data_IF_930192249927
#
_entry.id   IF_930192249927
#
_cell.length_a   1.000
_cell.length_b   1.000
_cell.length_c   1.000
_cell.angle_alpha   90.00
_cell.angle_beta   90.00
_cell.angle_gamma   90.00
#
_symmetry.space_group_name_H-M   'P 1'
#
loop_
_entity.id
_entity.type
_entity.pdbx_description
1 polymer ?
#
# COMPACT_ATOMS: atom_id res chain seq x y z
N UNK A 1 -62.79 9.46 43.71
CA UNK A 1 -62.58 8.72 42.32
C UNK A 1 -61.34 9.18 42.06
N UNK A 2 -60.00 8.58 41.53
CA UNK A 2 -58.79 8.94 41.22
C UNK A 2 -58.83 8.95 39.18
N UNK A 3 -58.64 9.87 38.59
CA UNK A 3 -58.08 9.74 37.72
C UNK A 3 -56.27 9.64 37.78
N UNK A 4 -56.10 8.22 37.06
CA UNK A 4 -54.76 8.40 36.63
C UNK A 4 -54.53 8.75 35.10
N UNK A 5 -54.01 9.84 34.84
CA UNK A 5 -53.25 10.23 33.76
C UNK A 5 -52.31 9.45 33.33
N UNK A 6 -52.40 8.22 32.05
CA UNK A 6 -51.35 8.03 31.48
C UNK A 6 -50.66 9.17 30.82
N UNK A 7 -49.29 9.01 30.73
CA UNK A 7 -49.07 9.82 29.90
C UNK A 7 -47.85 9.21 28.78
N UNK A 8 -48.74 8.93 27.71
CA UNK A 8 -47.36 7.89 26.79
C UNK A 8 -46.34 9.22 25.88
N UNK A 9 -45.46 8.37 26.22
CA UNK A 9 -43.93 8.91 25.81
C UNK A 9 -44.00 8.41 24.36
N UNK A 10 -43.81 9.53 23.01
CA UNK A 10 -43.63 9.29 22.09
C UNK A 10 -42.42 9.29 21.95
N UNK A 11 -41.51 7.71 21.43
CA UNK A 11 -39.68 8.16 21.25
C UNK A 11 -40.16 8.30 19.24
N UNK A 12 -40.17 9.58 19.29
CA UNK A 12 -39.36 9.73 17.92
C UNK A 12 -37.89 9.69 17.63
N UNK A 13 -37.79 8.04 16.86
CA UNK A 13 -36.42 7.37 16.64
C UNK A 13 -36.02 8.32 15.09
N UNK A 14 -35.13 9.06 15.57
CA UNK A 14 -34.18 10.03 14.28
C UNK A 14 -33.80 8.75 13.67
N UNK A 15 -34.06 8.38 12.49
CA UNK A 15 -33.12 7.61 11.71
C UNK A 15 -32.28 8.69 11.00
N UNK A 16 -31.24 8.58 11.53
CA UNK A 16 -30.32 9.35 10.95
C UNK A 16 -29.88 8.77 9.56
N UNK A 17 -29.94 9.67 8.49
CA UNK A 17 -30.03 8.76 6.90
C UNK A 17 -28.58 8.33 6.91
N UNK A 18 -28.17 6.98 6.89
CA UNK A 18 -27.35 6.43 6.56
C UNK A 18 -26.79 6.74 5.43
N UNK A 19 -25.84 7.79 5.05
CA UNK A 19 -24.85 8.51 3.98
C UNK A 19 -24.29 7.11 3.41
N UNK A 20 -25.52 6.54 2.68
CA UNK A 20 -24.34 5.09 1.42
C UNK A 20 -23.30 5.90 0.92
N UNK A 21 -22.19 5.14 1.42
CA UNK A 21 -20.68 5.78 0.92
C UNK A 21 -20.99 5.84 -0.78
N UNK A 22 -20.71 6.68 -1.05
CA UNK A 22 -20.97 7.27 -2.70
C UNK A 22 -19.69 6.93 -3.28
N UNK A 23 -19.55 5.78 -3.54
CA UNK A 23 -18.35 5.48 -4.82
C UNK A 23 -18.84 4.32 -5.25
N UNK A 24 -18.37 4.50 -6.87
CA UNK A 24 -18.87 3.35 -7.80
C UNK A 24 -17.04 2.18 -7.52
N UNK A 25 -18.20 1.09 -8.14
CA UNK A 25 -16.35 -0.04 -7.52
C UNK A 25 -16.79 -0.63 -9.64
N UNK A 26 -15.51 -0.41 -10.26
CA UNK A 26 -15.02 -1.51 -11.29
C UNK A 26 -14.48 -2.34 -10.86
N UNK A 27 -14.89 -4.19 -10.80
CA UNK A 27 -14.19 -5.20 -10.17
C UNK A 27 -13.96 -5.66 -11.39
N UNK A 28 -12.51 -6.46 -11.20
CA UNK A 28 -12.26 -7.56 -11.89
C UNK A 28 -11.67 -6.71 -13.78
N UNK A 29 -11.44 -5.83 -13.53
CA UNK A 29 -10.63 -5.38 -14.75
C UNK A 29 -9.17 -5.78 -15.08
N UNK A 30 -9.26 -6.57 -16.10
CA UNK A 30 -7.71 -7.56 -16.56
C UNK A 30 -6.79 -6.19 -17.27
N UNK A 31 -5.58 -6.48 -16.65
CA UNK A 31 -4.64 -5.40 -16.74
C UNK A 31 -3.44 -6.03 -18.10
N UNK A 32 -3.67 -7.69 -18.22
CA UNK A 32 -3.07 -8.23 -19.29
C UNK A 32 -3.80 -9.09 -19.98
N UNK A 33 -3.83 -9.12 -21.36
CA UNK A 33 -4.46 -9.58 -21.85
C UNK A 33 -4.07 -10.95 -22.08
N UNK A 34 -5.14 -12.54 -22.26
CA UNK A 34 -5.01 -13.61 -22.13
C UNK A 34 -4.34 -13.95 -20.83
N UNK A 35 -4.25 -12.89 -19.52
CA UNK A 35 -3.78 -12.85 -18.71
C UNK A 35 -4.02 -14.27 -17.56
N UNK A 36 -3.10 -14.63 -16.34
CA UNK A 36 -3.45 -15.43 -15.05
C UNK A 36 -5.00 -14.78 -14.68
N UNK A 37 -5.49 -15.12 -13.57
CA UNK A 37 -6.66 -14.98 -12.98
C UNK A 37 -6.41 -14.31 -11.78
N UNK A 38 -5.30 -13.80 -11.68
CA UNK A 38 -4.55 -12.61 -10.81
C UNK A 38 -4.10 -11.41 -12.05
N UNK A 39 -4.44 -11.34 -12.86
CA UNK A 39 -3.79 -10.20 -13.56
C UNK A 39 -5.16 -9.54 -13.87
N UNK A 40 -5.71 -9.33 -12.15
CA UNK A 40 -6.98 -8.34 -12.14
C UNK A 40 -6.88 -7.22 -11.39
N UNK A 41 -7.55 -5.74 -11.23
CA UNK A 41 -7.46 -4.92 -10.40
C UNK A 41 -9.10 -4.25 -10.37
N UNK A 42 -9.25 -3.57 -9.40
CA UNK A 42 -10.28 -3.23 -8.68
C UNK A 42 -10.23 -1.34 -9.16
N UNK A 43 -10.82 -0.88 -9.35
CA UNK A 43 -10.94 0.75 -9.75
C UNK A 43 -12.33 0.92 -8.71
N UNK A 44 -12.21 2.07 -7.83
CA UNK A 44 -13.12 2.83 -7.09
C UNK A 44 -12.95 4.22 -7.32
N UNK A 45 -14.09 5.18 -7.84
CA UNK A 45 -14.41 6.20 -8.50
C UNK A 45 -15.33 7.01 -7.12
N UNK A 46 -15.28 7.77 -6.83
CA UNK A 46 -16.40 8.99 -6.49
C UNK A 46 -17.31 8.79 -7.73
N UNK A 47 -18.57 8.19 -6.82
CA UNK A 47 -20.39 8.20 -7.84
C UNK A 47 -20.32 9.65 -8.35
N UNK A 48 -20.29 10.83 -7.90
CA UNK A 48 -20.71 12.23 -8.88
C UNK A 48 -19.20 12.37 -10.05
N UNK A 49 -19.25 12.07 -11.07
CA UNK A 49 -18.76 12.66 -12.09
C UNK A 49 -17.77 14.19 -11.76
N UNK A 50 -16.64 13.99 -11.95
CA UNK A 50 -16.38 15.90 -12.32
C UNK A 50 -15.39 15.69 -13.50
N UNK A 51 -15.47 17.13 -13.95
CA UNK A 51 -14.72 17.41 -14.72
C UNK A 51 -13.43 17.48 -15.05
N UNK A 52 -12.66 17.80 -13.89
CA UNK A 52 -11.24 17.32 -12.66
C UNK A 52 -10.84 16.39 -13.25
N UNK A 53 -9.27 15.95 -13.33
CA UNK A 53 -8.97 14.66 -13.48
C UNK A 53 -8.51 14.51 -12.01
N UNK A 54 -9.08 13.54 -11.10
CA UNK A 54 -8.42 12.91 -9.79
C UNK A 54 -7.48 12.35 -9.80
N UNK A 55 -6.15 13.08 -8.97
CA UNK A 55 -5.20 11.91 -8.31
C UNK A 55 -5.72 10.67 -7.71
N UNK A 56 -4.69 9.52 -7.99
CA UNK A 56 -5.16 8.38 -8.21
C UNK A 56 -4.09 7.42 -7.10
N UNK A 57 -4.42 7.04 -6.54
CA UNK A 57 -3.68 5.89 -5.29
C UNK A 57 -3.83 4.40 -6.01
N UNK A 58 -3.09 4.21 -6.23
CA UNK A 58 -2.46 2.60 -6.50
C UNK A 58 -2.34 2.06 -5.28
N UNK A 59 -2.66 0.87 -5.00
CA UNK A 59 -2.77 0.09 -3.75
C UNK A 59 -2.49 -1.30 -4.02
N UNK A 60 -1.45 -2.20 -3.51
CA UNK A 60 -1.02 -3.01 -3.24
C UNK A 60 -1.39 -3.99 -1.87
N UNK A 61 -1.56 -5.42 -2.31
CA UNK A 61 -2.24 -5.70 -1.10
C UNK A 61 -0.75 -6.57 -0.40
N UNK A 62 -1.11 -6.90 1.13
CA UNK A 62 -0.12 -7.80 1.82
C UNK A 62 -0.82 -9.41 1.33
N UNK A 63 0.06 -10.24 2.76
CA UNK A 63 0.05 -11.50 2.35
C UNK A 63 1.57 -12.23 2.26
N UNK A 64 2.89 -11.69 2.71
CA UNK A 64 3.85 -12.27 2.31
C UNK A 64 3.98 -12.80 0.92
N UNK A 65 3.74 -12.37 0.21
CA UNK A 65 3.70 -12.49 -1.61
C UNK A 65 3.22 -13.59 -1.40
N UNK A 66 2.52 -14.39 -0.91
CA UNK A 66 2.46 -15.72 -1.26
C UNK A 66 0.31 -15.98 -0.85
N UNK A 67 -0.01 -14.87 -0.03
CA UNK A 67 -1.51 -14.60 -0.19
C UNK A 67 -2.16 -13.46 -0.33
N UNK A 68 -3.37 -13.05 -0.04
CA UNK A 68 -4.02 -12.05 -0.25
C UNK A 68 -4.50 -11.50 -1.53
N UNK A 69 -5.10 -10.30 -1.46
CA UNK A 69 -6.09 -9.95 -2.59
C UNK A 69 -6.37 -8.44 -2.52
N UNK A 70 -6.93 -8.13 -3.62
CA UNK A 70 -7.53 -6.71 -4.51
C UNK A 70 -8.31 -6.28 -3.46
N UNK A 71 -9.28 -7.20 -2.68
CA UNK A 71 -10.02 -7.17 -1.85
C UNK A 71 -10.00 -6.14 -0.24
N UNK A 72 -8.83 -6.78 -0.28
CA UNK A 72 -8.03 -6.14 1.34
C UNK A 72 -8.01 -4.75 1.54
N UNK A 73 -8.87 -3.95 1.28
CA UNK A 73 -8.25 -2.29 1.17
C UNK A 73 -9.36 -1.80 1.92
N UNK A 74 -10.11 -2.64 2.66
CA UNK A 74 -10.88 -1.64 4.73
C UNK A 74 -11.48 -0.89 3.78
N UNK A 75 -10.97 0.58 4.86
CA UNK A 75 -11.46 1.90 4.99
C UNK A 75 -10.72 3.18 3.63
N UNK A 76 -9.88 2.03 3.24
CA UNK A 76 -9.11 3.27 1.97
C UNK A 76 -9.77 3.30 0.70
N UNK A 77 -10.72 3.12 0.32
CA UNK A 77 -11.73 3.09 -1.00
C UNK A 77 -12.19 4.33 -0.88
N UNK A 78 -13.49 4.02 0.00
CA UNK A 78 -14.21 5.17 0.69
C UNK A 78 -13.64 6.42 1.26
N UNK A 79 -12.65 6.35 1.89
CA UNK A 79 -12.41 7.60 2.55
C UNK A 79 -11.04 8.32 1.47
N UNK A 80 -10.89 7.71 0.41
CA UNK A 80 -9.82 8.52 -0.45
C UNK A 80 -11.05 9.32 -1.45
N UNK A 81 -11.94 8.14 -2.23
CA UNK A 81 -13.23 8.72 -3.11
C UNK A 81 -13.98 9.48 -2.69
N UNK A 82 -14.07 9.86 -1.42
CA UNK A 82 -14.49 10.85 -0.56
C UNK A 82 -14.08 12.48 -0.79
N UNK A 83 -12.69 12.22 -0.78
CA UNK A 83 -11.61 13.29 -0.65
C UNK A 83 -11.03 13.55 -2.34
N UNK A 84 -11.68 12.75 -2.88
CA UNK A 84 -11.53 13.14 -4.86
C UNK A 84 -10.62 12.52 -5.11
N UNK A 85 -10.16 11.14 -4.97
CA UNK A 85 -9.16 10.22 -5.43
C UNK A 85 -10.35 9.35 -6.27
N UNK A 86 -9.15 8.38 -7.34
CA UNK A 86 -9.75 7.28 -7.84
C UNK A 86 -8.94 6.45 -7.24
N UNK A 87 -9.27 5.18 -6.62
CA UNK A 87 -8.37 4.50 -5.95
C UNK A 87 -8.64 3.24 -6.68
N UNK A 88 -7.34 1.98 -6.86
CA UNK A 88 -7.00 1.31 -7.43
C UNK A 88 -6.54 0.05 -6.74
N UNK A 89 -7.30 -1.31 -6.54
CA UNK A 89 -6.34 -1.96 -5.77
C UNK A 89 -6.02 -3.13 -6.68
N UNK A 90 -4.63 -3.33 -6.61
CA UNK A 90 -4.28 -4.39 -7.76
C UNK A 90 -3.55 -6.00 -7.20
N UNK A 91 -4.15 -7.12 -7.79
CA UNK A 91 -3.78 -8.84 -7.73
C UNK A 91 -2.31 -8.53 -8.65
N UNK A 92 -1.45 -9.49 -8.10
CA UNK A 92 -0.32 -10.18 -8.57
C UNK A 92 -0.47 -11.54 -8.62
N UNK A 93 0.63 -12.30 -9.46
CA UNK A 93 0.92 -13.67 -9.18
C UNK A 93 1.21 -14.14 -7.91
N UNK A 94 1.45 -15.21 -7.35
CA UNK A 94 1.87 -15.43 -5.97
C UNK A 94 3.21 -16.63 -6.04
N UNK A 95 4.02 -16.45 -5.02
CA UNK A 95 5.29 -17.46 -4.87
C UNK A 95 4.13 -18.71 -3.91
N UNK A 96 4.71 -19.74 -4.79
CA UNK A 96 5.87 -20.42 -4.85
C UNK A 96 5.61 -20.12 -6.73
N UNK A 97 4.53 -20.06 -7.13
CA UNK A 97 4.03 -20.10 -8.67
C UNK A 97 4.63 -19.18 -9.34
N UNK A 98 5.32 -18.14 -9.14
CA UNK A 98 6.35 -17.26 -9.89
C UNK A 98 7.22 -17.15 -8.60
N UNK A 99 8.62 -16.78 -9.55
CA UNK A 99 9.59 -15.88 -8.89
C UNK A 99 9.40 -14.47 -8.06
N UNK A 100 10.19 -13.86 -7.46
CA UNK A 100 9.82 -12.92 -7.03
C UNK A 100 10.00 -11.42 -8.05
N UNK A 101 11.40 -11.50 -8.73
CA UNK A 101 11.39 -10.99 -10.49
C UNK A 101 9.64 -10.88 -10.29
N UNK A 102 9.46 -12.12 -11.10
CA UNK A 102 8.20 -11.72 -11.66
C UNK A 102 6.85 -11.39 -11.16
N UNK A 103 7.06 -11.41 -9.80
CA UNK A 103 5.80 -10.99 -9.34
C UNK A 103 5.97 -9.67 -9.28
N UNK A 104 6.79 -8.67 -9.17
CA UNK A 104 7.31 -7.20 -9.09
C UNK A 104 7.26 -6.90 -10.28
N UNK A 105 7.08 -7.65 -11.21
CA UNK A 105 6.68 -7.46 -12.66
C UNK A 105 5.22 -7.44 -13.13
N UNK A 106 4.76 -8.34 -12.35
CA UNK A 106 3.20 -8.21 -12.62
C UNK A 106 2.74 -7.19 -12.22
N UNK A 107 2.93 -6.24 -10.80
CA UNK A 107 2.30 -4.99 -10.03
C UNK A 107 3.16 -3.71 -10.58
N UNK A 108 4.44 -4.26 -11.77
CA UNK A 108 5.18 -2.91 -12.62
C UNK A 108 3.88 -2.89 -13.94
N UNK A 109 3.39 -3.89 -14.82
CA UNK A 109 2.38 -4.28 -15.50
C UNK A 109 0.81 -3.82 -15.30
N UNK A 110 0.61 -4.03 -14.07
CA UNK A 110 -0.52 -3.54 -13.51
C UNK A 110 -0.46 -1.82 -13.35
N UNK A 111 0.68 -1.45 -12.75
CA UNK A 111 0.58 0.49 -12.59
C UNK A 111 0.62 0.99 -14.10
N UNK A 112 1.32 0.24 -14.98
CA UNK A 112 1.30 0.51 -16.64
C UNK A 112 0.26 0.27 -17.03
N UNK A 113 -0.64 -0.22 -16.79
CA UNK A 113 -1.89 -0.14 -17.38
C UNK A 113 -2.59 0.88 -16.86
N UNK A 114 -2.18 1.27 -15.28
CA UNK A 114 -3.47 1.87 -14.90
C UNK A 114 -2.91 3.55 -15.42
N UNK A 115 -1.33 3.60 -15.09
CA UNK A 115 -1.03 4.71 -15.79
C UNK A 115 -1.73 5.08 -17.85
N UNK A 116 -1.77 3.77 -18.55
CA UNK A 116 -2.76 4.22 -19.87
C UNK A 116 -3.92 4.42 -19.90
N UNK A 117 -5.02 3.52 -18.92
CA UNK A 117 -6.09 3.50 -18.60
C UNK A 117 -7.19 4.62 -17.82
N UNK A 118 -6.54 5.00 -16.92
CA UNK A 118 -7.10 5.63 -15.34
C UNK A 118 -7.72 7.02 -16.06
N UNK A 119 -7.59 7.22 -16.98
CA UNK A 119 -8.40 8.56 -17.40
C UNK A 119 -9.81 8.39 -18.13
N UNK A 120 -9.88 7.47 -18.34
CA UNK A 120 -11.28 6.91 -18.83
C UNK A 120 -12.12 6.80 -17.99
N UNK A 121 -11.34 6.37 -16.47
CA UNK A 121 -12.18 6.28 -15.01
C UNK A 121 -12.24 7.71 -14.35
N UNK A 122 -12.10 9.00 -15.06
CA UNK A 122 -11.12 9.94 -14.26
C UNK A 122 -10.18 10.34 -13.78
N UNK A 123 -9.20 9.18 -13.41
CA UNK A 123 -7.88 9.90 -12.96
C UNK A 123 -7.22 10.46 -13.63
N UNK A 124 -6.25 11.25 -13.19
CA UNK A 124 -5.35 11.52 -13.43
C UNK A 124 -3.90 11.07 -13.92
N UNK A 125 -3.26 10.42 -15.01
CA UNK A 125 -2.13 9.34 -15.32
C UNK A 125 -0.86 9.99 -14.32
N UNK A 126 -1.13 11.32 -14.58
CA UNK A 126 0.54 12.38 -14.20
C UNK A 126 0.29 12.30 -12.86
N UNK A 127 -0.67 11.92 -12.06
CA UNK A 127 -0.68 11.91 -10.41
C UNK A 127 -0.96 10.39 -9.79
N UNK A 128 0.15 10.30 -9.30
CA UNK A 128 -0.31 8.98 -9.22
C UNK A 128 0.43 8.54 -7.84
N UNK A 129 -0.31 8.69 -6.74
CA UNK A 129 0.31 7.76 -5.22
C UNK A 129 0.57 6.26 -5.35
N UNK A 130 1.48 5.40 -4.95
CA UNK A 130 1.51 4.24 -4.83
C UNK A 130 1.72 3.96 -3.29
N UNK A 131 0.75 2.80 -2.41
CA UNK A 131 1.09 2.37 -1.81
C UNK A 131 0.72 1.00 -1.21
N UNK A 132 1.23 0.21 -0.10
CA UNK A 132 1.09 -1.16 0.04
C UNK A 132 1.31 -1.62 1.47
N UNK A 133 0.68 -2.72 1.85
CA UNK A 133 0.97 -3.05 3.21
C UNK A 133 1.46 -4.20 3.74
N UNK A 134 2.45 -4.73 4.70
CA UNK A 134 3.13 -6.04 4.32
C UNK A 134 4.15 -6.25 3.17
N UNK A 135 4.08 -7.17 2.63
CA UNK A 135 4.66 -7.99 1.47
C UNK A 135 4.66 -6.69 0.59
N UNK A 136 3.03 -6.13 0.13
CA UNK A 136 2.86 -4.90 -0.62
C UNK A 136 3.62 -3.66 -0.26
N UNK A 137 4.30 -3.12 0.32
CA UNK A 137 4.77 -2.06 1.26
C UNK A 137 6.55 -2.22 0.46
N UNK A 138 6.47 -3.31 0.53
CA UNK A 138 8.49 -4.11 -0.45
C UNK A 138 8.12 -3.60 -1.30
N UNK A 139 6.92 -4.14 -2.68
CA UNK A 139 6.44 -4.20 -3.86
C UNK A 139 6.61 -2.54 -3.94
N UNK A 140 6.00 -1.48 -3.37
CA UNK A 140 5.60 -0.21 -3.54
C UNK A 140 7.06 0.48 -2.99
N UNK A 141 7.54 0.24 -2.39
CA UNK A 141 8.68 1.12 -2.25
C UNK A 141 9.87 0.51 -3.45
N UNK A 142 10.21 -0.56 -4.15
CA UNK A 142 10.89 -1.07 -4.99
C UNK A 142 10.50 -0.60 -6.10
N UNK A 143 9.18 -0.40 -6.31
CA UNK A 143 8.63 -0.11 -8.39
C UNK A 143 8.78 1.86 -7.72
N UNK A 144 8.85 2.14 -6.69
CA UNK A 144 9.65 3.83 -6.58
C UNK A 144 11.03 4.26 -6.32
N UNK A 145 11.49 3.17 -6.16
CA UNK A 145 12.81 3.30 -6.33
C UNK A 145 13.96 2.57 -7.15
N UNK A 146 13.31 1.46 -7.87
CA UNK A 146 13.93 1.06 -9.17
C UNK A 146 12.87 1.57 -10.62
N UNK A 147 13.60 2.21 -10.81
CA UNK A 147 13.06 2.61 -12.35
C UNK A 147 13.29 1.79 -13.58
N UNK A 148 13.91 0.52 -13.26
CA UNK A 148 13.81 -0.06 -14.17
C UNK A 148 12.33 -1.02 -14.99
N UNK A 149 12.02 -1.27 -13.30
CA UNK A 149 10.74 -1.83 -13.58
C UNK A 149 9.13 -1.30 -14.35
N UNK A 150 9.34 0.15 -13.81
CA UNK A 150 8.17 1.26 -14.52
C UNK A 150 9.04 1.30 -15.88
N UNK A 151 9.96 2.03 -15.82
CA UNK A 151 10.19 2.13 -17.51
C UNK A 151 10.15 1.01 -18.68
N UNK A 152 9.99 -0.22 -18.22
CA UNK A 152 9.54 -1.53 -19.13
C UNK A 152 8.57 -1.29 -19.36
N UNK A 153 7.42 -0.77 -18.60
CA UNK A 153 5.74 -0.06 -19.03
C UNK A 153 5.75 1.34 -19.91
N UNK A 154 7.04 1.43 -20.52
CA UNK A 154 7.03 3.47 -20.89
C UNK A 154 6.34 3.76 -19.86
N UNK A 155 6.63 4.34 -18.54
CA UNK A 155 6.43 5.33 -17.69
C UNK A 155 7.54 5.68 -17.12
N UNK A 156 7.58 7.07 -16.86
CA UNK A 156 8.47 7.61 -15.92
C UNK A 156 8.14 7.87 -14.28
N UNK A 157 8.89 8.09 -13.94
CA UNK A 157 8.77 8.47 -12.16
C UNK A 157 8.33 9.66 -12.05
N UNK A 158 8.18 10.79 -13.16
CA UNK A 158 7.98 12.16 -12.38
C UNK A 158 6.41 12.05 -13.19
N UNK A 159 5.57 10.98 -13.07
CA UNK A 159 3.87 10.70 -12.78
C UNK A 159 3.94 10.53 -11.15
N UNK A 160 4.85 9.60 -10.61
CA UNK A 160 4.39 9.57 -9.25
C UNK A 160 4.60 10.79 -8.54
N UNK A 161 3.71 10.56 -7.11
CA UNK A 161 3.68 11.93 -6.46
C UNK A 161 3.83 11.32 -4.71
N UNK A 162 3.91 10.33 -4.74
CA UNK A 162 4.00 9.92 -3.27
C UNK A 162 3.88 8.24 -3.16
N UNK A 163 4.73 7.82 -2.30
CA UNK A 163 4.97 6.39 -2.11
C UNK A 163 4.51 6.11 -0.16
N UNK A 164 3.52 5.69 0.13
CA UNK A 164 3.04 4.80 1.11
C UNK A 164 3.10 3.77 1.48
N UNK A 165 4.45 2.99 1.98
CA UNK A 165 4.61 1.89 2.43
C UNK A 165 4.55 1.91 4.08
N UNK A 166 3.46 0.88 4.06
CA UNK A 166 2.70 0.43 5.32
C UNK A 166 3.63 -1.07 5.78
N UNK A 167 3.60 -0.60 6.88
CA UNK A 167 4.24 -1.60 7.83
C UNK A 167 4.86 -3.12 7.12
N UNK A 168 6.22 -1.93 6.17
CA UNK A 168 6.98 -3.66 5.75
C UNK A 168 8.53 -3.45 6.50
N UNK A 169 8.75 -4.77 5.91
CA UNK A 169 9.96 -5.27 6.86
C UNK A 169 11.44 -5.86 6.25
N UNK A 170 11.37 -5.18 4.57
CA UNK A 170 12.06 -5.69 3.23
C UNK A 170 12.37 -5.08 2.62
N UNK A 171 12.83 -3.48 3.30
CA UNK A 171 13.08 -2.42 2.38
C UNK A 171 15.01 -2.78 1.82
N UNK A 172 15.13 -3.12 3.31
CA UNK A 172 16.86 -4.20 3.07
C UNK A 172 17.06 -5.63 3.48
N UNK A 173 16.91 -6.04 2.02
CA UNK A 173 16.75 -8.01 2.51
C UNK A 173 17.59 -8.07 2.78
N UNK A 174 19.37 -7.97 2.88
CA UNK A 174 20.31 -8.82 3.38
C UNK A 174 20.57 -8.71 4.95
N UNK A 175 20.02 -7.55 5.20
CA UNK A 175 19.81 -7.14 6.56
C UNK A 175 18.55 -7.78 7.86
N UNK A 176 17.55 -7.90 7.13
CA UNK A 176 16.35 -8.22 7.09
C UNK A 176 16.95 -10.04 7.67
N UNK A 177 17.22 -10.58 6.55
CA UNK A 177 17.53 -12.02 7.13
C UNK A 177 18.80 -12.26 7.82
N UNK A 178 19.94 -11.73 7.45
CA UNK A 178 21.11 -11.48 8.77
C UNK A 178 20.81 -11.23 9.91
N UNK A 179 19.77 -10.08 10.25
CA UNK A 179 18.91 -10.08 11.45
C UNK A 179 18.13 -11.67 12.24
N UNK A 180 17.38 -11.66 11.06
CA UNK A 180 16.59 -13.03 11.41
C UNK A 180 17.78 -14.57 12.07
N UNK A 181 18.58 -14.62 11.04
CA UNK A 181 19.67 -15.56 11.72
C UNK A 181 20.27 -15.53 12.58
N UNK A 182 20.90 -14.37 12.49
CA UNK A 182 21.22 -14.01 14.10
C UNK A 182 20.93 -13.91 15.43
N UNK A 183 19.62 -13.73 15.49
CA UNK A 183 18.56 -13.87 16.36
C UNK A 183 18.45 -15.54 16.47
N UNK A 184 17.91 -16.14 15.30
CA UNK A 184 18.01 -17.72 15.57
C UNK A 184 18.97 -18.10 16.24
N UNK A 185 20.48 -17.80 15.91
CA UNK A 185 21.38 -18.41 16.69
C UNK A 185 21.54 -18.16 18.35
N UNK A 186 21.54 -16.75 18.70
CA UNK A 186 21.86 -16.56 19.90
C UNK A 186 20.44 -16.82 20.41
N UNK A 187 19.28 -17.06 20.53
CA UNK A 187 18.04 -17.96 21.28
C UNK A 187 17.67 -19.03 21.06
N UNK A 188 18.08 -19.44 19.50
CA UNK A 188 17.52 -20.99 19.21
C UNK A 188 16.01 -21.29 18.51
N UNK A 189 15.27 -22.38 18.99
CA UNK A 189 14.15 -22.20 18.21
C UNK A 189 13.65 -22.25 17.26
N UNK A 190 12.29 -22.37 16.68
CA UNK A 190 11.97 -21.60 15.25
C UNK A 190 11.72 -19.88 15.75
N UNK A 191 12.39 -19.66 15.83
CA UNK A 191 12.38 -17.62 15.06
C UNK A 191 11.41 -17.61 14.07
N UNK A 192 10.72 -16.72 14.19
CA UNK A 192 9.60 -16.34 13.26
C UNK A 192 10.94 -15.11 12.19
N UNK A 193 11.02 -16.08 11.09
CA UNK A 193 11.82 -15.84 10.48
C UNK A 193 10.85 -15.42 9.01
N UNK A 194 9.84 -14.96 8.79
CA UNK A 194 8.61 -15.03 7.90
C UNK A 194 9.28 -15.48 6.48
N UNK A 195 10.91 -16.71 6.91
CA UNK A 195 10.88 -17.30 5.77
C UNK A 195 11.65 -16.34 4.45
N UNK A 196 12.34 -15.44 5.13
CA UNK A 196 12.38 -14.25 3.53
C UNK A 196 14.00 -14.79 2.72
N UNK A 197 14.27 -15.86 3.22
CA UNK A 197 15.32 -16.55 2.44
C UNK A 197 15.05 -17.22 1.82
N UNK A 198 13.83 -17.90 1.80
CA UNK A 198 12.41 -18.92 0.95
C UNK A 198 12.16 -18.42 0.14
N UNK A 199 11.41 -17.17 0.24
CA UNK A 199 10.66 -16.14 -0.39
C UNK A 199 11.96 -15.27 -1.59
N UNK A 200 12.97 -14.39 -1.37
CA UNK A 200 13.94 -14.05 -1.52
C UNK A 200 14.73 -14.90 -2.47
N UNK A 201 15.13 -16.17 -2.26
CA UNK A 201 16.15 -17.28 -2.67
C UNK A 201 17.45 -17.26 -2.10
N UNK A 202 18.71 -17.92 -2.47
CA UNK A 202 19.47 -17.89 -1.69
C UNK A 202 20.65 -17.18 -2.28
N UNK A 203 20.81 -16.45 -3.45
CA UNK A 203 21.28 -15.17 -3.80
C UNK A 203 21.47 -14.17 -3.56
N UNK A 204 22.68 -13.73 -2.64
CA UNK A 204 22.80 -12.19 -2.33
C UNK A 204 23.04 -11.16 -3.13
N UNK A 205 23.03 -11.67 -4.60
CA UNK A 205 22.89 -10.55 -5.74
C UNK A 205 21.69 -9.73 -5.66
N UNK A 206 20.77 -11.23 -5.45
CA UNK A 206 19.21 -11.02 -5.84
C UNK A 206 18.75 -10.11 -5.16
N UNK A 207 18.89 -10.76 -2.99
CA UNK A 207 18.81 -9.93 -1.92
C UNK A 207 19.30 -8.42 -2.35
N UNK A 208 20.20 -7.81 -2.84
CA UNK A 208 20.18 -6.96 -2.87
C UNK A 208 19.60 -5.82 -3.87
N UNK A 209 19.19 -6.65 -5.19
CA UNK A 209 18.52 -6.44 -6.59
C UNK A 209 17.14 -5.73 -6.06
N UNK A 210 16.82 -7.04 -5.16
CA UNK A 210 15.83 -6.59 -4.78
C UNK A 210 15.20 -5.42 -3.59
N UNK A 211 16.35 -5.19 -3.17
CA UNK A 211 16.30 -4.00 -1.91
C UNK A 211 15.87 -2.51 -2.20
N UNK A 212 14.83 -1.92 -1.82
CA UNK A 212 14.41 -0.80 -2.42
C UNK A 212 15.43 0.33 -2.27
N UNK A 213 16.29 0.24 -0.60
CA UNK A 213 17.46 0.57 -0.26
C UNK A 213 18.86 0.82 -1.43
N UNK A 214 18.69 -0.01 -1.95
CA UNK A 214 20.09 -0.14 -3.09
C UNK A 214 19.59 0.68 -4.29
N UNK A 215 18.61 1.36 -4.79
CA UNK A 215 18.14 1.77 -6.07
C UNK A 215 17.71 3.31 -5.76
N UNK A 216 18.01 3.83 -4.44
CA UNK A 216 17.91 4.93 -3.95
C UNK A 216 18.83 6.21 -4.63
N UNK A 217 19.05 7.15 -5.29
CA UNK A 217 19.04 7.77 -6.09
C UNK A 217 19.06 9.50 -6.38
N UNK A 218 19.70 10.02 -6.31
CA UNK A 218 19.30 10.99 -6.39
C UNK A 218 18.50 11.91 -7.22
N UNK A 219 18.79 12.29 -8.14
CA UNK A 219 18.31 12.33 -9.65
C UNK A 219 17.94 11.43 -10.71
N UNK A 220 16.91 10.08 -9.86
CA UNK A 220 15.88 9.52 -10.36
C UNK A 220 14.59 9.67 -10.19
N UNK A 221 13.96 11.19 -9.48
CA UNK A 221 12.69 11.65 -9.86
C UNK A 221 11.87 10.45 -8.61
N UNK A 222 12.94 10.23 -7.69
CA UNK A 222 12.13 9.06 -6.54
C UNK A 222 11.40 9.92 -5.78
N UNK A 223 9.69 10.01 -5.82
CA UNK A 223 8.72 10.42 -5.17
C UNK A 223 8.75 10.70 -3.58
N UNK A 224 8.74 11.45 -3.28
CA UNK A 224 8.51 11.67 -1.35
C UNK A 224 7.64 10.39 -0.85
N UNK A 225 8.02 10.08 0.24
CA UNK A 225 8.02 9.11 1.56
C UNK A 225 7.11 9.32 2.38
N UNK A 226 6.22 8.42 2.28
CA UNK A 226 5.66 8.41 4.00
C UNK A 226 5.72 6.53 4.23
N UNK A 227 6.42 6.52 5.37
CA UNK A 227 6.93 5.52 6.10
C UNK A 227 6.24 4.99 7.11
N UNK A 228 4.96 4.20 7.23
CA UNK A 228 4.52 3.87 8.44
C UNK A 228 4.71 2.71 9.06
N UNK A 229 4.66 2.89 10.45
CA UNK A 229 4.60 1.09 10.77
C UNK A 229 4.46 1.26 12.18
N UNK A 230 4.22 -0.24 13.31
CA UNK A 230 3.72 -0.14 14.09
C UNK A 230 4.98 -0.34 15.02
N UNK A 231 4.89 0.49 16.34
CA UNK A 231 6.08 0.75 17.38
C UNK A 231 6.29 -0.63 17.90
N UNK A 232 5.65 -1.90 18.21
CA UNK A 232 5.58 -3.14 18.59
C UNK A 232 6.33 -4.11 17.76
N UNK A 233 6.94 -3.53 16.19
CA UNK A 233 7.51 -4.49 15.86
C UNK A 233 8.69 -4.10 15.42
N UNK A 234 9.82 -4.27 15.91
CA UNK A 234 11.44 -3.59 16.03
C UNK A 234 11.72 -4.40 14.60
N UNK A 235 11.63 -5.07 13.47
CA UNK A 235 11.78 -5.07 12.40
C UNK A 235 11.17 -4.36 11.63
N UNK A 236 9.98 -3.96 11.14
CA UNK A 236 9.79 -3.37 10.62
C UNK A 236 10.04 -1.70 10.85
N UNK A 237 10.14 -1.15 11.81
CA UNK A 237 10.72 0.31 12.67
C UNK A 237 12.04 0.53 11.90
N UNK A 238 13.03 -0.88 11.95
CA UNK A 238 14.24 -0.87 11.68
C UNK A 238 14.34 -0.55 10.26
N UNK A 239 13.46 -1.06 9.90
CA UNK A 239 13.52 -0.74 8.12
C UNK A 239 12.88 0.33 7.56
N UNK A 240 11.90 0.40 8.37
CA UNK A 240 11.40 1.67 7.54
C UNK A 240 12.56 2.74 7.71
N UNK A 241 12.83 3.12 9.35
CA UNK A 241 14.14 4.35 9.59
C UNK A 241 15.58 4.13 8.51
N UNK A 242 15.68 2.91 8.21
CA UNK A 242 17.09 2.86 7.58
C UNK A 242 16.42 3.26 5.78
N UNK A 243 15.76 2.82 5.28
CA UNK A 243 15.09 3.49 4.07
C UNK A 243 14.93 4.87 4.31
N UNK A 244 14.05 5.06 5.35
CA UNK A 244 14.34 6.71 6.28
C UNK A 244 15.42 7.50 5.53
N UNK A 245 16.18 7.13 6.26
CA UNK A 245 18.08 7.49 6.17
C UNK A 245 18.39 7.93 4.93
N UNK A 246 18.36 6.41 3.78
CA UNK A 246 18.89 6.39 2.77
C UNK A 246 17.92 7.44 1.83
N UNK A 247 16.76 7.64 2.10
CA UNK A 247 16.29 8.53 1.01
C UNK A 247 16.70 9.89 1.38
N UNK A 248 16.62 10.68 2.82
CA UNK A 248 16.90 11.86 3.48
C UNK A 248 18.69 12.12 2.54
N UNK A 249 19.48 10.93 2.17
CA UNK A 249 21.14 10.84 2.42
C UNK A 249 20.58 11.27 0.52
N UNK A 250 19.91 11.04 0.03
CA UNK A 250 19.66 11.61 -1.13
C UNK A 250 18.90 12.32 -1.76
N UNK A 251 18.77 13.63 -0.80
CA UNK A 251 17.83 14.70 -0.67
C UNK A 251 16.08 14.13 -1.26
N UNK A 252 15.55 13.14 -0.93
CA UNK A 252 14.13 12.74 -1.09
C UNK A 252 13.72 12.88 0.07
N UNK A 253 12.67 13.68 -0.06
CA UNK A 253 11.52 14.24 0.97
C UNK A 253 10.53 12.84 1.46
N UNK A 254 10.61 12.70 2.65
CA UNK A 254 10.78 11.60 3.59
C UNK A 254 10.09 11.63 5.00
N UNK A 255 8.57 11.28 5.57
CA UNK A 255 8.52 11.28 6.67
C UNK A 255 8.44 10.10 7.14
N UNK A 256 8.92 9.29 8.32
CA UNK A 256 8.56 8.10 9.02
C UNK A 256 8.16 8.44 10.21
N UNK A 257 6.65 7.61 10.35
CA UNK A 257 5.54 8.26 11.09
C UNK A 257 5.77 6.49 11.79
N UNK A 258 5.72 6.05 13.49
CA UNK A 258 5.39 4.82 14.09
C UNK A 258 3.62 5.35 15.03
N UNK A 259 3.26 4.06 14.67
CA UNK A 259 2.13 4.46 15.09
C UNK A 259 2.26 3.21 16.09
N UNK A 260 2.08 3.26 17.96
CA UNK A 260 1.61 2.93 19.04
C UNK A 260 0.49 2.18 18.80
N UNK A 261 0.04 1.41 20.56
CA UNK A 261 -1.35 0.91 20.22
C UNK A 261 -2.05 0.02 18.98
N UNK A 262 -1.29 -0.40 18.36
CA UNK A 262 -1.50 -1.41 17.19
C UNK A 262 -0.85 -2.27 16.95
N UNK A 263 -0.85 -2.94 15.92
CA UNK A 263 -0.68 -4.36 15.35
C UNK A 263 -0.57 -4.10 13.85
N UNK A 264 0.31 -5.24 13.36
CA UNK A 264 -0.11 -5.13 11.82
C UNK A 264 -0.84 -4.93 11.41
N UNK A 265 -1.62 -5.57 11.19
CA UNK A 265 -2.71 -6.23 10.12
C UNK A 265 -4.09 -5.13 10.66
N UNK A 266 -3.98 -4.24 11.72
CA UNK A 266 -4.41 -3.71 12.44
C UNK A 266 -4.82 -2.02 11.95
N UNK A 267 -2.96 -1.37 12.11
CA UNK A 267 -2.28 -0.47 10.97
C UNK A 267 -3.08 -0.05 9.84
N UNK A 268 -3.13 -1.10 9.32
CA UNK A 268 -3.29 -1.22 7.75
C UNK A 268 -4.96 -0.93 7.51
N UNK A 269 -5.50 -1.91 8.38
CA UNK A 269 -7.24 -1.93 8.53
C UNK A 269 -7.71 -0.64 8.94
N UNK A 270 -7.19 0.17 9.89
CA UNK A 270 -7.78 1.71 10.85
C UNK A 270 -7.79 2.87 10.07
N UNK A 271 -6.33 2.82 8.65
CA UNK A 271 -6.09 3.33 7.36
C UNK A 271 -7.85 4.12 7.15
N UNK A 272 -7.95 5.19 7.33
CA UNK A 272 -8.95 5.79 7.17
C UNK A 272 -10.05 5.92 8.23
N UNK A 273 -9.54 5.40 9.12
CA UNK A 273 -10.75 5.38 10.18
C UNK A 273 -10.56 7.54 10.88
N UNK A 274 -12.07 7.65 11.00
CA UNK A 274 -11.47 8.89 11.72
C UNK A 274 -10.43 8.74 13.28
N UNK A 275 -9.92 10.47 13.15
CA UNK A 275 -9.03 11.00 14.22
C UNK A 275 -7.69 9.40 14.59
N UNK A 276 -7.35 8.85 13.91
CA UNK A 276 -6.50 8.03 13.81
C UNK A 276 -5.47 8.68 13.41
N UNK A 277 -4.04 9.02 13.93
CA UNK A 277 -2.92 8.96 14.06
C UNK A 277 -2.16 8.71 12.63
N UNK A 278 -2.45 7.56 12.31
CA UNK A 278 -1.64 7.03 11.05
C UNK A 278 -2.45 7.49 9.80
N UNK A 279 -3.57 7.22 10.05
CA UNK A 279 -4.56 8.22 8.61
C UNK A 279 -4.81 9.78 8.58
N UNK A 280 -4.58 10.24 9.48
CA UNK A 280 -4.26 11.83 9.33
C UNK A 280 -2.91 11.95 8.66
N UNK A 281 -1.45 11.45 9.66
CA UNK A 281 -0.13 11.27 8.42
C UNK A 281 -0.32 11.08 7.10
N UNK A 282 -1.08 9.94 6.95
CA UNK A 282 -1.62 9.48 5.46
C UNK A 282 -2.52 10.67 4.83
N UNK A 283 -3.20 11.18 5.45
CA UNK A 283 -4.32 12.53 4.64
C UNK A 283 -3.40 13.57 4.22
N UNK A 284 -2.71 13.85 5.05
CA UNK A 284 -1.68 15.03 5.34
C UNK A 284 -0.76 14.51 3.79
N UNK A 285 -0.49 13.67 3.86
CA UNK A 285 1.37 13.50 3.37
C UNK A 285 0.19 13.16 1.39
N UNK A 286 -1.05 13.31 1.33
CA UNK A 286 -1.88 13.11 0.28
C UNK A 286 -2.25 14.77 -0.56
N UNK A 287 -2.13 15.54 0.13
CA UNK A 287 -2.02 16.59 -0.06
C UNK A 287 -1.28 17.75 -0.67
#
# INVERSE_FOLDING_TARGET
MNAKLTVAALLSALLLPQIASAQKKTANVPFLDGGHERHLLDIYTPEKPTDKKLPVMFWIHGGGWQAGNKDDVALKPQVLTERGFVFVSTNYRLLPEVTMDVLIRDVAASFGWVHRNIAKYGGDPNRIYVGGHSAGAQLAAIICTDDRYLKEQGVSFEVLRGCVPVDGDTYDIPKIIMTAEHRQTLYGGKMFTFGHRQKFGNDPEKHVDFSAVTHVAKDKHIPPFLLLYFTGNPDTRAQANRLGEVLKAADIPVTVFGKGNTNHSQLNNDLGKPDDPATNAFLEFLQ
#
